data_IF_817230774414
#
_entry.id   IF_817230774414
#
_cell.length_a   1.000
_cell.length_b   1.000
_cell.length_c   1.000
_cell.angle_alpha   90.00
_cell.angle_beta   90.00
_cell.angle_gamma   90.00
#
_symmetry.space_group_name_H-M   'P 1'
#
loop_
_entity.id
_entity.type
_entity.pdbx_description
1 polymer ?
#
# COMPACT_ATOMS: atom_id res chain seq x y z
N UNK A 1 10.15 4.81 14.13
CA UNK A 1 8.28 4.75 14.36
C UNK A 1 8.86 5.49 15.53
N UNK A 2 9.97 5.79 16.67
CA UNK A 2 10.17 5.73 17.88
C UNK A 2 9.69 7.68 18.07
N UNK A 3 10.08 8.49 17.13
CA UNK A 3 10.10 9.66 17.26
C UNK A 3 8.78 10.13 16.40
N UNK A 4 8.58 10.20 15.19
CA UNK A 4 7.72 10.82 14.10
C UNK A 4 5.87 10.59 14.83
N UNK A 5 6.32 9.20 14.49
CA UNK A 5 4.54 8.71 15.19
C UNK A 5 3.83 9.33 16.60
N UNK A 6 5.00 9.08 17.29
CA UNK A 6 4.59 9.36 19.20
C UNK A 6 4.79 10.94 19.09
N UNK A 7 5.31 11.87 18.54
CA UNK A 7 4.87 13.14 18.49
C UNK A 7 3.55 13.39 17.76
N UNK A 8 3.43 12.92 16.88
CA UNK A 8 1.91 13.59 15.89
C UNK A 8 0.44 13.14 17.16
N UNK A 9 1.17 11.76 17.54
CA UNK A 9 -0.13 11.31 18.73
C UNK A 9 0.25 12.59 19.95
N UNK A 10 0.96 12.82 20.16
CA UNK A 10 1.24 13.71 21.45
C UNK A 10 0.28 15.04 20.86
N UNK A 11 0.55 15.67 19.64
CA UNK A 11 0.48 17.27 19.82
C UNK A 11 -1.16 17.17 19.28
N UNK A 12 -1.49 16.33 17.64
CA UNK A 12 -2.83 16.29 17.61
C UNK A 12 -3.81 15.50 18.26
N UNK A 13 -4.80 15.43 17.61
CA UNK A 13 -6.22 14.17 18.30
C UNK A 13 -6.25 13.53 16.71
N UNK A 14 -5.55 12.62 16.84
CA UNK A 14 -4.87 11.27 16.54
C UNK A 14 -6.00 10.14 17.01
N UNK A 15 -6.22 9.19 16.17
CA UNK A 15 -6.57 7.54 16.73
C UNK A 15 -5.02 6.90 16.53
N UNK A 16 -4.47 6.66 17.71
CA UNK A 16 -2.91 6.18 17.34
C UNK A 16 -2.86 4.82 17.38
N UNK A 17 -4.28 3.86 17.40
CA UNK A 17 -4.08 2.51 16.99
C UNK A 17 -3.62 2.50 15.75
N UNK A 18 -3.12 0.78 15.20
CA UNK A 18 -2.72 0.55 14.03
C UNK A 18 -3.44 0.55 13.06
N UNK A 19 -4.55 0.11 13.13
CA UNK A 19 -6.11 0.23 12.45
C UNK A 19 -6.31 1.41 11.92
N UNK A 20 -6.09 2.77 12.74
CA UNK A 20 -6.19 3.87 12.38
C UNK A 20 -5.23 4.61 11.47
N UNK A 21 -3.77 4.05 11.65
CA UNK A 21 -2.98 4.51 11.15
C UNK A 21 -2.57 3.94 9.70
N UNK A 22 -2.23 5.13 8.75
CA UNK A 22 -2.08 4.39 7.62
C UNK A 22 -0.51 4.82 7.47
N UNK A 23 0.01 4.26 6.02
CA UNK A 23 1.54 4.31 5.40
C UNK A 23 0.98 4.96 4.48
N UNK A 24 1.30 5.57 3.42
CA UNK A 24 1.15 5.59 1.91
C UNK A 24 2.23 6.14 0.90
N UNK A 25 2.61 5.92 -0.22
CA UNK A 25 3.83 6.30 -0.88
C UNK A 25 3.85 5.68 -2.28
N UNK A 26 4.13 6.54 -3.39
CA UNK A 26 4.62 6.23 -5.03
C UNK A 26 5.54 5.66 -4.78
N UNK A 27 6.06 5.42 -6.22
CA UNK A 27 7.25 4.47 -6.61
C UNK A 27 8.24 4.20 -5.82
N UNK A 28 9.19 4.44 -5.02
CA UNK A 28 9.88 3.40 -4.11
C UNK A 28 9.04 3.97 -3.09
N UNK A 29 8.58 4.99 -2.52
CA UNK A 29 8.09 5.08 -1.53
C UNK A 29 6.57 4.08 -1.22
N UNK A 30 6.21 3.83 -2.50
CA UNK A 30 4.83 2.86 -2.42
C UNK A 30 5.59 1.17 -2.37
N UNK A 31 6.36 1.32 -2.57
CA UNK A 31 7.08 -0.09 -2.45
C UNK A 31 7.62 -0.30 -1.01
N UNK A 32 8.27 0.59 -0.31
CA UNK A 32 8.74 0.83 0.84
C UNK A 32 7.80 0.83 1.93
N UNK A 33 6.63 1.66 1.54
CA UNK A 33 5.05 1.00 2.16
C UNK A 33 4.73 -0.36 2.56
N UNK A 34 4.92 -0.94 1.41
CA UNK A 34 4.62 -2.42 1.22
C UNK A 34 5.70 -3.09 2.57
N UNK A 35 6.35 -2.53 2.32
CA UNK A 35 7.30 -4.00 3.17
C UNK A 35 7.44 -3.39 4.54
N UNK A 36 7.35 -2.06 4.96
CA UNK A 36 7.06 -1.52 6.12
C UNK A 36 5.93 -2.08 7.09
N UNK A 37 4.51 -2.12 6.20
CA UNK A 37 3.16 -2.52 6.34
C UNK A 37 3.42 -4.40 6.63
N UNK A 38 4.34 -4.98 6.10
CA UNK A 38 4.15 -6.49 5.77
C UNK A 38 5.63 -6.52 7.02
N UNK A 39 6.59 -5.75 7.51
CA UNK A 39 7.13 -6.21 8.77
C UNK A 39 6.85 -5.67 9.87
N UNK A 40 6.13 -4.48 10.22
CA UNK A 40 5.91 -3.75 11.16
C UNK A 40 4.30 -3.81 11.26
N UNK A 41 2.95 -4.47 11.27
CA UNK A 41 2.18 -4.50 10.98
C UNK A 41 1.39 -3.80 11.78
N UNK A 42 1.81 -4.24 13.51
CA UNK A 42 1.62 -3.56 14.36
C UNK A 42 1.77 -1.93 14.68
N UNK A 43 1.91 -1.46 13.46
CA UNK A 43 2.31 0.08 13.62
C UNK A 43 1.63 0.57 12.56
N UNK A 44 1.20 0.06 12.10
CA UNK A 44 0.61 0.91 10.51
C UNK A 44 -0.16 -0.39 9.68
N UNK A 45 -1.76 -0.56 10.08
CA UNK A 45 -2.59 -1.52 8.99
C UNK A 45 -3.10 -1.09 8.12
N UNK A 46 -3.03 0.13 7.08
CA UNK A 46 -3.82 0.67 6.23
C UNK A 46 -2.58 1.20 5.11
N UNK A 47 -2.19 0.35 3.51
CA UNK A 47 -1.20 1.08 3.06
C UNK A 47 -1.39 1.84 1.60
N UNK A 48 -1.27 2.44 1.71
CA UNK A 48 -1.71 3.26 0.29
C UNK A 48 -0.32 3.19 -0.71
N UNK A 49 -0.48 1.98 -1.55
CA UNK A 49 0.80 1.33 -2.55
C UNK A 49 0.12 1.85 -3.92
N UNK A 50 0.71 2.87 -4.62
CA UNK A 50 1.09 3.42 -5.28
C UNK A 50 2.43 3.44 -6.80
N UNK A 51 1.83 2.81 -7.86
CA UNK A 51 2.87 2.37 -8.67
C UNK A 51 4.34 1.96 -7.97
N UNK A 52 4.59 1.25 -7.48
CA UNK A 52 5.31 0.82 -6.78
C UNK A 52 6.46 0.42 -7.64
N UNK A 53 8.07 0.62 -7.35
CA UNK A 53 8.88 0.41 -8.33
C UNK A 53 9.37 -1.37 -7.43
N UNK A 54 8.53 -2.34 -8.33
CA UNK A 54 8.52 -3.85 -7.84
C UNK A 54 9.83 -4.50 -8.74
N UNK A 55 10.18 -3.54 -9.51
CA UNK A 55 11.71 -4.18 -10.02
C UNK A 55 12.97 -3.92 -9.35
N UNK A 56 12.93 -3.11 -7.91
CA UNK A 56 14.20 -2.66 -6.91
C UNK A 56 14.47 -4.12 -6.39
N UNK A 57 16.31 -4.47 -6.47
CA UNK A 57 16.70 -5.33 -5.75
C UNK A 57 15.88 -6.61 -6.18
N UNK A 58 16.40 -7.15 -7.77
CA UNK A 58 15.75 -7.70 -8.31
C UNK A 58 14.32 -8.35 -7.99
N UNK A 59 13.22 -7.80 -7.49
CA UNK A 59 12.12 -8.28 -7.17
C UNK A 59 12.37 -8.43 -5.81
N UNK A 60 12.92 -7.99 -4.55
CA UNK A 60 13.19 -8.19 -3.22
C UNK A 60 11.56 -8.08 -2.71
N UNK A 61 10.90 -7.34 -3.33
CA UNK A 61 9.54 -7.50 -2.59
C UNK A 61 8.56 -8.60 -2.99
N UNK A 62 8.80 -9.19 -4.04
CA UNK A 62 7.72 -10.46 -4.30
C UNK A 62 8.44 -11.87 -2.91
N UNK A 63 9.91 -11.28 -3.08
CA UNK A 63 10.66 -12.82 -1.81
C UNK A 63 10.11 -12.87 -0.70
N UNK A 64 9.50 -11.34 0.07
CA UNK A 64 9.30 -10.58 1.30
C UNK A 64 7.83 -11.07 1.09
N UNK A 65 7.03 -11.00 0.13
CA UNK A 65 5.71 -11.09 0.26
C UNK A 65 5.62 -13.10 0.05
N UNK A 66 6.66 -13.97 -0.91
CA UNK A 66 6.38 -15.55 -0.32
C UNK A 66 7.31 -15.87 0.86
N UNK A 67 7.69 -14.89 1.24
CA UNK A 67 7.82 -15.43 2.91
C UNK A 67 6.70 -15.27 3.98
N UNK A 68 5.86 -14.33 4.04
CA UNK A 68 5.32 -14.57 4.62
C UNK A 68 4.54 -15.58 4.62
N UNK A 69 4.26 -16.34 5.84
CA UNK A 69 3.81 -17.69 6.49
C UNK A 69 2.02 -17.20 6.95
N UNK A 70 1.72 -16.40 8.13
CA UNK A 70 0.86 -15.38 8.37
C UNK A 70 0.30 -14.68 8.05
N UNK A 71 -0.86 -14.18 6.98
CA UNK A 71 -1.33 -13.34 6.20
C UNK A 71 -1.84 -11.95 7.52
N UNK A 72 -0.89 -10.94 7.74
CA UNK A 72 -0.69 -9.94 8.48
C UNK A 72 -2.30 -8.95 8.77
N UNK A 73 -2.67 -8.33 9.59
CA UNK A 73 -4.57 -8.13 9.34
C UNK A 73 -4.27 -6.26 8.63
N UNK A 74 -3.68 -6.74 7.48
CA UNK A 74 -3.37 -5.02 6.34
C UNK A 74 -4.84 -4.96 5.56
N UNK A 75 -4.83 -3.55 5.40
CA UNK A 75 -5.65 -3.39 4.22
C UNK A 75 -4.85 -2.55 3.45
N UNK A 76 -5.23 -3.05 1.79
CA UNK A 76 -4.37 -2.51 1.48
C UNK A 76 -4.97 -2.16 -0.20
N UNK A 77 -4.16 -0.66 -0.18
CA UNK A 77 -4.55 -0.66 -1.96
C UNK A 77 -3.28 -0.34 -2.65
N UNK A 78 -3.49 -1.10 -3.72
CA UNK A 78 -2.27 -1.41 -4.71
C UNK A 78 -3.05 -0.41 -6.02
N UNK A 79 -2.38 0.13 -6.36
CA UNK A 79 -2.51 1.15 -8.00
C UNK A 79 -1.00 0.93 -9.54
N UNK A 80 -1.79 1.00 -10.40
CA UNK A 80 -0.48 1.28 -11.23
C UNK A 80 -1.13 2.01 -12.48
N UNK A 81 -0.62 3.02 -13.10
CA UNK A 81 -0.49 3.10 -14.74
C UNK A 81 -0.60 2.37 -15.66
N UNK A 82 -1.24 2.45 -16.82
CA UNK A 82 -0.89 1.59 -17.77
C UNK A 82 0.01 2.00 -18.46
N UNK A 83 0.02 2.89 -18.49
CA UNK A 83 1.77 3.73 -19.39
C UNK A 83 2.93 3.74 -18.72
N UNK A 84 2.97 3.39 -17.77
CA UNK A 84 4.08 3.02 -16.55
C UNK A 84 5.08 1.93 -16.90
N UNK A 85 5.90 1.78 -17.19
CA UNK A 85 6.91 0.75 -17.87
C UNK A 85 6.97 -0.39 -16.74
N UNK A 86 6.50 -1.86 -17.36
CA UNK A 86 6.50 -2.39 -16.11
C UNK A 86 5.44 -2.67 -14.72
N UNK A 87 4.14 -1.82 -15.48
CA UNK A 87 3.16 -2.24 -14.74
C UNK A 87 2.53 -3.12 -14.90
N UNK A 88 2.52 -4.53 -15.12
CA UNK A 88 2.64 -5.64 -14.88
C UNK A 88 3.15 -6.38 -13.94
N UNK A 89 4.24 -5.79 -13.60
CA UNK A 89 4.55 -6.46 -11.77
C UNK A 89 3.81 -5.87 -10.94
N UNK A 90 3.20 -4.66 -11.45
CA UNK A 90 2.01 -4.23 -9.89
C UNK A 90 1.00 -5.68 -9.92
N UNK A 91 0.59 -6.02 -11.22
CA UNK A 91 -0.49 -6.57 -11.42
C UNK A 91 0.30 -7.87 -10.56
N UNK A 92 1.15 -8.17 -10.98
CA UNK A 92 1.67 -9.67 -10.37
C UNK A 92 1.77 -9.81 -8.82
N UNK A 93 2.95 -8.83 -8.44
CA UNK A 93 2.32 -8.38 -6.60
C UNK A 93 1.16 -8.30 -6.06
N UNK A 94 0.30 -8.01 -6.94
CA UNK A 94 -0.87 -7.74 -6.59
C UNK A 94 -1.61 -9.36 -6.36
N UNK A 95 -1.04 -10.42 -7.32
CA UNK A 95 -1.77 -11.67 -7.20
C UNK A 95 -1.33 -12.85 -6.71
N UNK A 96 0.22 -12.19 -6.19
CA UNK A 96 1.17 -12.38 -4.67
C UNK A 96 0.03 -12.36 -3.56
N UNK A 97 -0.12 -11.19 -3.63
CA UNK A 97 -1.03 -10.96 -1.87
C UNK A 97 -2.24 -11.65 -1.99
N UNK A 98 -2.70 -11.86 -2.82
CA UNK A 98 -4.25 -12.29 -3.26
C UNK A 98 -3.99 -13.73 -2.78
N UNK A 99 -2.95 -14.68 -3.38
CA UNK A 99 -2.36 -15.95 -3.45
C UNK A 99 -2.29 -16.86 -1.00
N UNK A 100 -1.46 -15.37 -0.68
CA UNK A 100 -1.07 -15.32 0.67
C UNK A 100 -2.57 -14.79 1.35
N UNK A 101 -3.87 -14.58 0.48
CA UNK A 101 -5.05 -14.75 1.15
C UNK A 101 -5.42 -13.46 1.45
N UNK A 102 -5.24 -12.42 1.25
CA UNK A 102 -5.68 -10.95 0.79
C UNK A 102 -7.04 -11.27 -0.21
N UNK A 103 -7.99 -10.43 0.29
CA UNK A 103 -9.41 -10.56 -0.49
C UNK A 103 -9.56 -9.21 -1.15
N UNK A 104 -10.01 -9.42 -2.56
CA UNK A 104 -10.12 -8.36 -3.41
C UNK A 104 -11.58 -7.77 -2.73
N UNK A 105 -11.73 -6.81 -2.65
CA UNK A 105 -12.37 -5.65 -2.45
C UNK A 105 -13.15 -5.81 -0.61
N UNK A 106 -12.34 -6.35 0.02
CA UNK A 106 -12.59 -6.37 1.09
C UNK A 106 -10.83 -5.86 1.80
N UNK A 107 -10.37 -7.00 1.99
CA UNK A 107 -8.68 -6.06 2.15
C UNK A 107 -7.53 -6.01 1.13
N UNK A 108 -8.15 -5.62 0.44
CA UNK A 108 -7.50 -5.56 -0.88
C UNK A 108 -8.01 -4.91 -2.02
N UNK A 109 -7.56 -3.96 -2.56
CA UNK A 109 -7.96 -3.00 -3.50
C UNK A 109 -6.59 -3.07 -4.15
N UNK A 110 -7.17 -3.42 -5.89
CA UNK A 110 -5.71 -3.44 -6.80
C UNK A 110 -7.02 -2.37 -8.11
N UNK A 111 -6.14 -1.28 -8.51
CA UNK A 111 -7.04 -0.38 -9.91
C UNK A 111 -5.66 -0.71 -10.67
N UNK A 112 -5.82 -0.34 -11.99
CA UNK A 112 -5.01 -0.10 -13.02
C UNK A 112 -5.47 1.73 -14.26
N UNK A 113 -4.97 2.16 -13.67
CA UNK A 113 -5.56 3.27 -14.62
C UNK A 113 -4.95 3.79 -15.92
N UNK A 114 -6.16 3.63 -16.91
CA UNK A 114 -5.98 3.82 -17.85
C UNK A 114 -5.43 4.88 -18.86
N UNK A 115 -4.29 4.81 -19.51
CA UNK A 115 -3.32 5.85 -19.78
C UNK A 115 -2.72 6.50 -18.60
N UNK A 116 -2.35 6.40 -17.28
CA UNK A 116 -2.15 6.65 -16.29
C UNK A 116 -0.51 6.78 -16.47
N UNK A 117 0.61 7.76 -16.55
CA UNK A 117 1.95 7.70 -15.95
C UNK A 117 2.46 7.73 -14.71
N UNK A 118 3.61 7.92 -14.72
CA UNK A 118 4.56 7.83 -13.84
C UNK A 118 4.43 9.22 -12.80
N UNK A 119 3.76 10.17 -12.76
CA UNK A 119 3.96 11.14 -12.22
C UNK A 119 3.17 11.78 -10.95
N UNK A 120 3.01 12.57 -10.26
CA UNK A 120 2.52 13.40 -9.09
C UNK A 120 1.21 13.53 -9.54
N UNK A 121 1.05 14.07 -10.82
CA UNK A 121 -0.41 14.41 -11.48
C UNK A 121 -1.49 13.02 -11.35
N UNK A 122 -1.04 11.97 -12.03
CA UNK A 122 -1.29 10.99 -12.04
C UNK A 122 -1.71 10.37 -10.80
N UNK A 123 -0.84 9.91 -9.42
CA UNK A 123 -1.09 9.74 -8.43
C UNK A 123 -1.98 10.80 -7.55
N UNK A 124 -1.90 11.81 -7.91
CA UNK A 124 -2.95 12.41 -6.94
C UNK A 124 -4.29 11.97 -7.86
N UNK A 125 -4.34 12.02 -8.40
CA UNK A 125 -6.24 12.07 -9.28
C UNK A 125 -6.60 10.27 -9.10
N UNK A 126 -5.72 9.25 -7.75
CA UNK A 126 -6.04 8.35 -7.73
C UNK A 126 -5.71 8.42 -6.27
N UNK A 127 -5.98 9.15 -5.18
CA UNK A 127 -5.29 9.36 -4.21
C UNK A 127 -7.39 9.16 -3.36
N UNK A 128 -8.29 10.03 -3.67
CA UNK A 128 -9.41 9.91 -3.54
C UNK A 128 -10.13 8.40 -3.40
N UNK A 129 -9.90 7.68 -4.26
CA UNK A 129 -10.46 6.31 -3.98
C UNK A 129 -9.67 5.32 -3.54
N UNK A 130 -8.48 5.43 -3.01
CA UNK A 130 -7.96 5.05 -2.11
C UNK A 130 -8.23 5.58 -0.64
N UNK A 131 -7.91 6.59 -0.62
CA UNK A 131 -8.50 7.14 0.73
C UNK A 131 -10.05 6.29 1.51
N UNK A 132 -10.20 6.62 0.28
CA UNK A 132 -12.17 5.81 0.52
C UNK A 132 -12.19 4.84 0.93
N UNK A 133 -11.41 3.31 0.04
CA UNK A 133 -11.28 2.10 0.51
C UNK A 133 -10.50 1.76 1.93
N UNK A 134 -9.43 2.44 2.09
CA UNK A 134 -8.64 2.29 3.33
C UNK A 134 -9.18 2.98 4.69
N UNK A 135 -9.64 4.10 4.10
CA UNK A 135 -10.61 4.53 5.31
C UNK A 135 -12.05 5.22 5.00
N UNK A 136 -12.97 3.82 5.22
CA UNK A 136 -14.22 3.99 4.80
C UNK A 136 -15.11 4.79 5.92
N UNK A 137 -16.13 5.71 5.92
CA UNK A 137 -16.36 6.04 6.25
C UNK A 137 -17.54 5.49 7.44
N UNK A 138 -17.31 5.73 8.76
CA UNK A 138 -18.88 4.67 9.71
C UNK A 138 -20.04 5.02 8.44
N UNK A 139 -20.59 4.09 8.71
CA UNK A 139 -22.60 4.39 8.02
C UNK A 139 -22.95 4.40 9.35
#
# INVERSE_FOLDING_TARGET
MEELKPYIDRKYRTKPDSEFTGLGGSSLGGLVTLAIGILYPDAFRRLMVMSPSVWWDDFAIYRLIDSIEQKPPLKIWVDTGTAEPGWEQTRELCNRLLEKGWKSGKDIQYMEADQGDHSEAAWAARVEPALRFLFPRAK
#
